data_IF_811233147607
#
_entry.id   IF_811233147607
#
_cell.length_a   1.000
_cell.length_b   1.000
_cell.length_c   1.000
_cell.angle_alpha   90.00
_cell.angle_beta   90.00
_cell.angle_gamma   90.00
#
_symmetry.space_group_name_H-M   'P 1'
#
loop_
_entity.id
_entity.type
_entity.pdbx_description
1 polymer ?
#
# COMPACT_ATOMS: atom_id res chain seq x y z
N UNK A 1 12.44 16.04 -8.42
CA UNK A 1 12.75 14.66 -7.79
C UNK A 1 12.54 14.82 -6.21
N UNK A 2 11.71 13.64 -6.21
CA UNK A 2 11.35 13.30 -4.98
C UNK A 2 12.77 12.85 -4.16
N UNK A 3 13.33 13.20 -3.30
CA UNK A 3 14.34 12.46 -2.67
C UNK A 3 13.72 11.79 -1.46
N UNK A 4 14.48 10.41 -1.39
CA UNK A 4 13.81 9.54 -0.19
C UNK A 4 13.77 10.18 1.20
N UNK A 5 14.24 11.38 1.60
CA UNK A 5 13.68 11.79 2.87
C UNK A 5 12.59 12.31 2.13
N UNK A 6 12.03 12.83 1.39
CA UNK A 6 10.61 14.04 1.32
C UNK A 6 9.77 12.57 0.40
N UNK A 7 9.81 11.65 0.66
CA UNK A 7 9.26 10.27 0.52
C UNK A 7 9.01 9.64 1.75
N UNK A 8 9.92 9.32 2.76
CA UNK A 8 9.48 8.71 4.14
C UNK A 8 8.77 10.07 4.73
N UNK A 9 9.10 11.34 5.07
CA UNK A 9 8.22 12.19 5.19
C UNK A 9 6.50 12.21 4.92
N UNK A 10 6.74 12.30 3.12
CA UNK A 10 4.87 12.62 2.46
C UNK A 10 4.51 11.08 3.74
N UNK A 11 5.23 9.61 3.35
CA UNK A 11 4.26 8.80 3.93
C UNK A 11 4.36 8.32 5.56
N UNK A 12 4.80 9.66 6.50
CA UNK A 12 3.97 9.60 7.90
C UNK A 12 3.36 10.57 7.46
N UNK A 13 2.94 11.19 6.89
CA UNK A 13 2.24 12.49 6.86
C UNK A 13 0.81 11.79 6.63
N UNK A 14 1.17 10.96 5.66
CA UNK A 14 -0.37 9.94 4.96
C UNK A 14 -1.22 9.01 6.21
N UNK A 15 0.45 8.36 6.74
CA UNK A 15 -0.23 7.58 7.98
C UNK A 15 -1.08 8.43 9.13
N UNK A 16 -0.70 9.89 9.67
CA UNK A 16 -0.52 10.54 10.74
C UNK A 16 -2.26 10.60 10.50
N UNK A 17 -2.54 11.60 9.28
CA UNK A 17 -3.84 11.45 8.50
C UNK A 17 -5.10 10.49 8.75
N UNK A 18 -4.39 9.28 8.71
CA UNK A 18 -5.59 8.01 8.71
C UNK A 18 -5.52 7.37 9.50
N UNK A 19 -4.27 7.88 10.66
CA UNK A 19 -4.70 7.49 12.37
C UNK A 19 -5.45 8.51 12.70
N UNK A 20 -5.82 9.59 12.53
CA UNK A 20 -6.39 10.62 12.85
C UNK A 20 -5.56 11.13 14.03
N UNK A 21 -4.58 11.44 14.02
CA UNK A 21 -3.15 12.20 14.75
C UNK A 21 -2.52 13.30 14.26
N UNK A 22 -3.65 14.59 14.65
CA UNK A 22 -2.94 15.81 14.93
C UNK A 22 -1.60 15.83 15.46
N UNK A 23 -0.79 15.84 15.32
CA UNK A 23 0.82 15.99 15.57
C UNK A 23 0.82 15.74 17.65
N UNK A 24 2.05 15.66 18.24
CA UNK A 24 3.40 15.57 18.10
C UNK A 24 4.26 14.50 18.79
N UNK A 25 5.25 13.61 18.69
CA UNK A 25 5.79 12.70 20.02
C UNK A 25 6.38 11.54 19.34
N UNK A 26 6.80 11.09 18.36
CA UNK A 26 7.24 9.72 17.69
C UNK A 26 7.35 8.50 17.97
N UNK A 27 7.11 8.66 19.27
CA UNK A 27 7.46 6.91 20.18
C UNK A 27 6.56 6.99 20.95
N UNK A 28 6.16 7.50 21.56
CA UNK A 28 5.00 7.33 22.85
C UNK A 28 3.57 7.61 21.45
N UNK A 29 3.45 8.74 20.63
CA UNK A 29 2.58 8.52 19.90
C UNK A 29 1.85 7.69 18.81
N UNK A 30 3.12 6.63 18.65
CA UNK A 30 3.07 5.77 17.93
C UNK A 30 2.05 4.44 18.48
N UNK A 31 2.80 3.87 19.62
CA UNK A 31 2.09 3.21 20.27
C UNK A 31 0.39 3.75 20.85
N UNK A 32 0.08 5.36 21.35
CA UNK A 32 -1.00 6.02 21.42
C UNK A 32 -2.01 5.77 20.06
N UNK A 33 -1.54 5.91 19.30
CA UNK A 33 -2.23 6.35 17.61
C UNK A 33 -2.45 4.89 17.28
N UNK A 34 -1.86 3.33 17.69
CA UNK A 34 -1.73 1.77 17.48
C UNK A 34 -2.87 1.99 18.28
N UNK A 35 -3.00 2.32 19.37
CA UNK A 35 -4.22 1.35 20.74
C UNK A 35 -5.42 2.63 19.79
N UNK A 36 -5.38 3.86 19.37
CA UNK A 36 -6.61 4.58 19.13
C UNK A 36 -7.14 3.41 18.00
N UNK A 37 -6.21 3.18 17.23
CA UNK A 37 -6.24 3.00 15.97
C UNK A 37 -7.02 1.32 16.27
N UNK A 38 -6.41 0.85 16.93
CA UNK A 38 -7.00 -0.88 17.86
C UNK A 38 -8.60 -0.46 18.45
N UNK A 39 -8.89 0.63 19.16
CA UNK A 39 -10.23 1.13 19.91
C UNK A 39 -11.02 1.67 18.91
N UNK A 40 -10.37 2.00 17.81
CA UNK A 40 -11.71 2.37 16.44
C UNK A 40 -11.97 1.07 15.73
N UNK A 41 -10.60 0.13 15.92
CA UNK A 41 -11.33 -1.32 14.76
C UNK A 41 -12.48 -2.15 15.53
N UNK A 42 -12.08 -1.91 17.18
CA UNK A 42 -12.77 -2.82 17.81
C UNK A 42 -14.63 -2.03 17.86
N UNK A 43 -14.65 -1.03 18.44
CA UNK A 43 -15.58 -0.07 18.04
C UNK A 43 -16.46 -0.41 17.05
N UNK A 44 -15.97 -0.22 15.54
CA UNK A 44 -16.90 -0.83 14.20
C UNK A 44 -16.79 -2.35 14.12
N UNK A 45 -16.11 -3.29 14.84
CA UNK A 45 -16.16 -5.12 14.66
C UNK A 45 -17.64 -5.22 15.80
N UNK A 46 -17.96 -3.87 16.78
CA UNK A 46 -19.37 -4.30 17.67
C UNK A 46 -20.63 -4.49 16.61
N UNK A 47 -20.66 -3.21 15.83
CA UNK A 47 -21.57 -2.87 15.28
C UNK A 47 -21.63 -3.78 13.21
N UNK A 48 -20.39 -4.26 13.37
CA UNK A 48 -19.95 -4.68 11.83
C UNK A 48 -19.05 -5.93 12.17
N UNK A 49 -19.35 -7.33 12.29
CA UNK A 49 -18.76 -7.81 12.83
C UNK A 49 -17.91 -8.79 11.99
N UNK A 50 -16.41 -9.28 12.49
CA UNK A 50 -15.51 -9.11 10.92
C UNK A 50 -15.58 -10.21 10.05
N UNK A 51 -15.52 -10.18 8.98
CA UNK A 51 -15.80 -11.07 8.13
C UNK A 51 -14.42 -11.54 7.46
N UNK A 52 -14.08 -12.86 6.68
CA UNK A 52 -13.06 -13.34 5.86
C UNK A 52 -13.25 -12.10 4.94
N UNK A 53 -12.38 -11.65 4.25
CA UNK A 53 -12.29 -10.65 2.93
C UNK A 53 -11.06 -10.98 2.53
N UNK A 54 -11.03 -11.46 0.99
CA UNK A 54 -9.95 -11.93 0.03
C UNK A 54 -9.29 -10.35 -0.73
N UNK A 55 -7.89 -10.22 -0.39
CA UNK A 55 -7.23 -8.92 -1.77
C UNK A 55 -6.24 -9.60 -2.33
N UNK A 56 -6.23 -9.44 -3.55
CA UNK A 56 -5.14 -10.15 -4.39
C UNK A 56 -4.52 -8.42 -5.19
N UNK A 57 -2.77 -8.43 -5.04
CA UNK A 57 -2.58 -7.35 -5.52
C UNK A 57 -1.56 -8.05 -6.97
N UNK A 58 -1.72 -6.29 -8.04
CA UNK A 58 -0.98 -6.87 -9.22
C UNK A 58 0.72 -7.26 -8.73
N UNK A 59 1.22 -6.70 -8.33
CA UNK A 59 2.58 -6.95 -7.69
C UNK A 59 3.26 -7.06 -6.19
N UNK A 60 4.08 -7.78 -5.70
CA UNK A 60 4.88 -8.16 -4.79
C UNK A 60 5.19 -7.00 -3.42
N UNK A 61 5.26 -5.77 -3.84
CA UNK A 61 5.15 -4.55 -3.46
C UNK A 61 4.76 -4.22 -2.60
N UNK A 62 3.47 -3.68 -3.74
CA UNK A 62 2.02 -3.16 -3.46
C UNK A 62 1.63 -4.45 -1.93
N UNK A 63 1.59 -6.09 -2.43
CA UNK A 63 1.53 -7.03 -1.32
C UNK A 63 2.04 -6.40 -0.24
N UNK A 64 3.25 -6.68 0.06
CA UNK A 64 4.37 -6.24 1.20
C UNK A 64 3.94 -4.80 1.85
N UNK A 65 3.63 -3.55 1.23
CA UNK A 65 3.00 -2.79 2.18
C UNK A 65 1.61 -2.74 2.68
N UNK A 66 0.62 -3.68 1.24
CA UNK A 66 -0.36 -4.00 2.26
C UNK A 66 -0.52 -5.18 3.99
N UNK A 67 0.82 -5.50 3.46
CA UNK A 67 1.21 -6.82 4.92
C UNK A 67 1.71 -5.93 5.90
N UNK A 68 2.21 -4.94 6.06
CA UNK A 68 2.94 -4.15 6.41
C UNK A 68 1.49 -3.28 7.31
N UNK A 69 0.83 -2.61 6.48
CA UNK A 69 -0.30 -1.96 6.82
C UNK A 69 -1.35 -3.24 8.17
N UNK A 70 -1.83 -4.05 7.44
CA UNK A 70 -2.31 -4.72 8.09
C UNK A 70 -1.74 -5.47 9.92
N UNK A 71 -0.50 -5.93 9.78
CA UNK A 71 0.28 -6.20 10.81
C UNK A 71 0.07 -4.50 11.88
N UNK A 72 0.37 -3.55 11.13
CA UNK A 72 0.28 -2.14 12.23
C UNK A 72 -1.39 -2.23 12.41
N UNK A 73 -1.91 -2.46 12.34
CA UNK A 73 -3.40 -2.67 12.44
C UNK A 73 -4.14 -3.67 13.08
N UNK A 74 -3.07 -4.32 13.89
CA UNK A 74 -3.01 -5.38 14.85
C UNK A 74 -3.79 -6.79 13.98
N UNK A 75 -4.22 -6.82 12.58
CA UNK A 75 -4.74 -7.55 11.57
C UNK A 75 -3.83 -8.42 11.61
N UNK A 76 -4.72 -9.99 11.31
CA UNK A 76 -3.43 -11.74 11.36
C UNK A 76 -3.58 -11.53 9.44
N UNK A 77 -2.93 -11.22 8.65
CA UNK A 77 -2.91 -11.69 6.99
C UNK A 77 -2.79 -13.10 6.98
N UNK A 78 -3.49 -13.78 6.51
CA UNK A 78 -3.60 -15.38 6.42
C UNK A 78 -3.44 -15.38 4.51
N UNK A 79 -3.36 -17.16 4.67
CA UNK A 79 -3.72 -17.49 3.22
C UNK A 79 -4.00 -19.24 3.13
N UNK A 80 -5.17 -19.34 2.75
CA UNK A 80 -5.41 -20.71 2.23
C UNK A 80 -4.44 -22.06 1.51
N UNK A 81 -4.03 -22.86 2.02
CA UNK A 81 -3.43 -23.96 1.19
C UNK A 81 -4.03 -23.81 -0.21
N UNK A 82 -2.99 -23.83 -1.55
CA UNK A 82 -3.29 -23.70 -2.78
C UNK A 82 -3.31 -22.08 -3.40
N UNK A 83 -3.85 -21.16 -2.48
CA UNK A 83 -4.18 -19.75 -3.16
C UNK A 83 -2.74 -19.44 -3.56
N UNK A 84 -3.08 -18.05 -4.82
CA UNK A 84 -1.87 -17.46 -5.42
C UNK A 84 -1.44 -16.59 -4.86
N UNK A 85 0.15 -16.77 -4.64
CA UNK A 85 0.75 -15.83 -3.73
C UNK A 85 0.87 -14.60 -3.88
N UNK A 86 -0.14 -13.40 -4.80
CA UNK A 86 -0.35 -12.21 -4.60
C UNK A 86 -1.92 -12.33 -3.76
N UNK A 87 -2.25 -13.56 -2.99
CA UNK A 87 -3.80 -13.52 -2.47
C UNK A 87 -3.42 -13.05 -1.20
N UNK A 88 -3.62 -12.57 -0.35
CA UNK A 88 -3.95 -12.25 0.83
C UNK A 88 -5.63 -12.18 1.44
N UNK A 89 -5.98 -12.95 2.66
CA UNK A 89 -6.64 -13.35 3.69
C UNK A 89 -6.43 -12.04 5.27
N UNK A 90 -7.89 -11.60 5.13
CA UNK A 90 -8.23 -11.42 6.30
C UNK A 90 -9.01 -11.27 7.13
N UNK A 91 -9.21 -11.33 8.32
CA UNK A 91 -10.83 -11.31 9.45
C UNK A 91 -10.39 -9.63 9.36
N UNK A 92 -11.28 -9.22 8.95
CA UNK A 92 -12.12 -7.40 9.57
C UNK A 92 -13.66 -7.10 9.34
N UNK A 93 -13.90 -6.02 9.79
CA UNK A 93 -15.09 -5.90 9.66
C UNK A 93 -14.84 -4.75 7.96
N UNK A 94 -16.05 -5.54 7.26
CA UNK A 94 -16.13 -4.40 6.05
C UNK A 94 -16.31 -3.03 5.81
N UNK A 95 -17.14 -2.41 6.92
CA UNK A 95 -16.69 -0.84 6.87
C UNK A 95 -15.06 -0.53 7.46
N UNK A 96 -15.04 -0.98 7.73
CA UNK A 96 -13.09 -0.87 8.21
C UNK A 96 -12.23 -0.94 7.13
N UNK A 97 -12.33 -2.28 6.43
CA UNK A 97 -11.67 -2.37 5.34
C UNK A 97 -11.89 -1.29 3.93
N UNK A 98 -13.23 -0.58 3.86
CA UNK A 98 -13.81 -0.11 2.78
C UNK A 98 -12.99 1.51 3.15
N UNK A 99 -13.45 1.86 4.48
CA UNK A 99 -13.37 3.08 5.11
C UNK A 99 -12.13 3.83 5.71
N UNK A 100 -10.99 2.54 5.82
CA UNK A 100 -9.93 2.89 6.74
C UNK A 100 -8.54 2.43 6.06
N UNK A 101 -8.63 1.23 5.98
CA UNK A 101 -7.78 -0.17 5.62
C UNK A 101 -7.27 0.48 3.82
N UNK A 102 -8.28 -0.02 2.86
CA UNK A 102 -7.82 0.20 1.67
C UNK A 102 -7.82 1.71 1.23
N UNK A 103 -8.25 3.12 1.75
CA UNK A 103 -7.66 4.16 1.47
C UNK A 103 -6.83 4.46 1.63
N UNK A 104 -6.08 4.25 2.48
CA UNK A 104 -4.65 4.55 3.67
C UNK A 104 -3.65 3.78 2.47
N UNK A 105 -3.97 2.52 2.26
CA UNK A 105 -3.53 1.78 1.21
C UNK A 105 -3.22 2.42 -0.05
N UNK A 106 -3.91 2.59 -0.50
CA UNK A 106 -4.44 3.27 -1.69
C UNK A 106 -3.43 4.63 -1.94
N UNK A 107 -2.84 5.58 -0.82
CA UNK A 107 -2.48 6.58 -0.73
C UNK A 107 -0.68 6.51 -0.90
N UNK A 108 -0.77 5.51 0.22
CA UNK A 108 0.46 4.81 0.56
C UNK A 108 1.37 4.39 -0.53
N UNK A 109 0.57 3.88 -1.41
CA UNK A 109 0.99 2.90 -2.71
C UNK A 109 1.41 3.83 -3.71
N UNK A 110 0.46 5.10 -4.32
CA UNK A 110 0.59 6.07 -4.94
C UNK A 110 1.20 6.53 -4.50
N UNK A 111 1.85 7.14 -3.65
CA UNK A 111 3.21 7.83 -2.94
C UNK A 111 4.30 7.14 -3.28
N UNK A 112 4.63 5.94 -3.05
CA UNK A 112 5.76 4.99 -3.39
C UNK A 112 5.69 4.27 -4.67
N UNK A 113 5.00 4.21 -5.23
CA UNK A 113 4.68 4.06 -6.73
C UNK A 113 5.69 5.35 -7.80
N UNK A 114 4.94 6.95 -7.09
CA UNK A 114 5.81 7.58 -7.80
C UNK A 114 6.75 7.67 -7.70
N UNK A 115 7.74 7.56 -6.47
CA UNK A 115 9.23 7.44 -6.19
C UNK A 115 10.03 6.35 -6.71
N UNK A 116 9.31 5.58 -6.83
CA UNK A 116 10.00 3.88 -7.57
C UNK A 116 10.45 4.17 -8.97
N UNK A 117 9.06 4.67 -9.28
CA UNK A 117 9.37 5.01 -11.00
C UNK A 117 10.19 6.03 -10.98
N UNK A 118 10.27 7.31 -10.87
CA UNK A 118 11.29 8.23 -10.77
C UNK A 118 12.86 8.28 -10.39
N UNK A 119 12.89 7.21 -9.48
CA UNK A 119 13.89 6.72 -8.77
C UNK A 119 14.26 5.66 -10.36
N UNK A 120 13.84 4.86 -10.75
CA UNK A 120 14.08 3.29 -11.45
C UNK A 120 14.72 4.50 -12.90
N UNK A 121 13.50 5.24 -13.54
CA UNK A 121 13.95 5.78 -14.59
C UNK A 121 15.47 6.72 -14.62
N UNK A 122 15.82 7.21 -13.61
CA UNK A 122 16.82 7.75 -12.98
C UNK A 122 17.74 6.67 -13.30
N UNK A 123 18.16 5.92 -12.37
CA UNK A 123 18.91 4.94 -12.63
C UNK A 123 19.30 4.54 -13.95
N UNK A 124 17.98 3.83 -14.67
CA UNK A 124 18.74 3.50 -16.11
C UNK A 124 19.06 4.73 -17.29
N UNK A 125 18.43 5.86 -16.77
CA UNK A 125 19.13 7.04 -18.13
C UNK A 125 20.57 7.14 -17.60
N UNK A 126 20.88 7.55 -16.06
CA UNK A 126 22.50 7.21 -15.79
C UNK A 126 23.28 6.61 -16.11
N UNK A 127 22.84 5.22 -15.40
CA UNK A 127 24.12 4.18 -15.68
C UNK A 127 23.69 3.20 -17.22
N UNK A 128 23.23 3.36 -17.37
CA UNK A 128 22.71 2.35 -19.00
C UNK A 128 22.48 2.84 -19.95
N UNK A 129 21.42 4.40 -20.59
CA UNK A 129 21.72 4.74 -21.37
C UNK A 129 20.38 5.53 -21.71
N UNK A 130 20.25 7.02 -21.90
CA UNK A 130 19.44 8.24 -21.50
C UNK A 130 18.38 8.26 -22.12
N UNK A 131 17.77 7.67 -23.02
CA UNK A 131 16.58 7.26 -23.82
C UNK A 131 16.22 6.25 -22.84
N UNK A 132 14.93 6.50 -22.45
CA UNK A 132 13.86 5.89 -21.51
C UNK A 132 12.40 5.40 -22.46
N UNK A 133 12.55 6.35 -23.47
CA UNK A 133 10.95 5.84 -24.22
C UNK A 133 10.46 4.38 -24.36
N UNK A 134 9.15 4.47 -24.69
CA UNK A 134 8.63 3.32 -24.92
C UNK A 134 8.78 2.91 -26.11
N UNK A 135 9.12 1.73 -26.47
CA UNK A 135 8.52 1.22 -27.69
C UNK A 135 7.71 1.52 -28.92
N UNK A 136 8.83 2.12 -30.15
CA UNK A 136 7.45 2.51 -30.68
C UNK A 136 6.18 1.32 -31.26
N UNK A 137 4.92 1.61 -31.12
CA UNK A 137 4.28 0.86 -32.09
C UNK A 137 4.37 0.74 -33.21
N UNK A 138 4.40 -0.52 -33.92
CA UNK A 138 4.20 -0.85 -35.59
C UNK A 138 3.34 -1.79 -35.77
N UNK A 139 2.30 -1.45 -36.86
CA UNK A 139 1.84 -2.77 -37.07
C UNK A 139 1.96 -4.27 -37.34
N UNK A 140 0.87 -5.31 -37.23
CA UNK A 140 1.54 -6.71 -37.53
C UNK A 140 1.80 -6.75 -38.73
N UNK A 141 2.84 -7.00 -38.97
CA UNK A 141 3.20 -7.37 -40.63
C UNK A 141 2.58 -8.38 -41.56
N UNK A 142 0.92 -8.77 -41.19
CA UNK A 142 0.25 -9.94 -41.76
C UNK A 142 0.93 -10.17 -43.43
N UNK A 143 1.76 -11.78 -43.26
CA UNK A 143 1.42 -12.49 -44.42
C UNK A 143 0.52 -11.62 -45.59
N UNK A 144 0.97 -11.33 -46.75
CA UNK A 144 0.60 -11.11 -48.00
C UNK A 144 0.42 -12.78 -48.42
N UNK A 145 -0.91 -12.51 -48.61
CA UNK A 145 -1.90 -13.58 -49.26
C UNK A 145 -1.08 -14.11 -50.29
#
# INVERSE_FOLDING_TARGET
MTSESQLREKLRKIEALFAGAGTAGERLAAEAALQRVRARVEELARHDPPIEQQLSFPDQWSRHLFLALCRRYGLRPFRYHRQRRNTVMIRASRGFVDKVLLPEFTELERALQVYLHEVTLRVIREEIYDDTSDAQEVPDALPSN
#
